data_IF_909012007960
#
_entry.id   IF_909012007960
#
_cell.length_a   1.000
_cell.length_b   1.000
_cell.length_c   1.000
_cell.angle_alpha   90.00
_cell.angle_beta   90.00
_cell.angle_gamma   90.00
#
_symmetry.space_group_name_H-M   'P 1'
#
loop_
_entity.id
_entity.type
_entity.pdbx_description
1 polymer ?
#
# COMPACT_ATOMS: atom_id res chain seq x y z
N UNK A 1 -72.63 10.50 -30.94
CA UNK A 1 -73.35 11.30 -30.03
C UNK A 1 -72.85 11.27 -28.74
N UNK A 2 -71.52 11.58 -28.26
CA UNK A 2 -70.77 11.31 -26.46
C UNK A 2 -71.24 9.93 -26.19
N UNK A 3 -69.52 9.47 -25.91
CA UNK A 3 -68.64 9.93 -25.26
C UNK A 3 -67.56 8.59 -25.21
N UNK A 4 -66.29 9.95 -25.66
CA UNK A 4 -64.51 9.10 -25.29
C UNK A 4 -64.28 8.37 -24.09
N UNK A 5 -64.66 7.41 -24.09
CA UNK A 5 -63.72 7.00 -22.73
C UNK A 5 -62.41 6.49 -22.85
N UNK A 6 -61.82 7.31 -22.11
CA UNK A 6 -60.30 7.89 -22.39
C UNK A 6 -59.31 6.35 -21.94
N UNK A 7 -59.03 5.98 -22.88
CA UNK A 7 -57.78 5.02 -22.81
C UNK A 7 -56.75 5.04 -21.69
N UNK A 8 -56.79 4.73 -20.46
CA UNK A 8 -55.85 4.87 -19.47
C UNK A 8 -54.78 4.12 -20.03
N UNK A 9 -53.91 4.94 -20.70
CA UNK A 9 -52.40 3.44 -20.88
C UNK A 9 -51.96 3.38 -19.63
N UNK A 10 -52.18 2.50 -19.03
CA UNK A 10 -51.24 2.04 -17.57
C UNK A 10 -50.30 1.44 -17.82
N UNK A 11 -48.80 2.49 -18.16
CA UNK A 11 -47.78 2.47 -18.19
C UNK A 11 -47.13 1.54 -16.76
N UNK A 12 -47.25 0.38 -16.46
CA UNK A 12 -46.31 -0.56 -16.03
C UNK A 12 -44.97 -0.37 -15.71
N UNK A 13 -44.99 1.02 -14.91
CA UNK A 13 -43.58 0.85 -14.94
C UNK A 13 -43.04 -0.23 -14.02
N UNK A 14 -42.15 -1.15 -14.80
CA UNK A 14 -41.57 -2.25 -14.04
C UNK A 14 -40.12 -1.28 -13.33
N UNK A 15 -40.29 -0.97 -11.81
CA UNK A 15 -39.32 -0.45 -11.76
C UNK A 15 -38.81 -2.09 -10.43
N UNK A 16 -37.37 -2.50 -11.01
CA UNK A 16 -36.54 -3.67 -10.83
C UNK A 16 -36.28 -2.85 -9.69
N UNK A 17 -36.93 -2.60 -8.86
CA UNK A 17 -36.01 -2.32 -7.42
C UNK A 17 -35.10 -3.58 -6.69
N UNK A 18 -33.79 -3.67 -7.42
CA UNK A 18 -32.68 -4.42 -6.67
C UNK A 18 -31.91 -4.15 -5.38
N UNK A 19 -32.89 -4.31 -4.37
CA UNK A 19 -32.59 -3.97 -2.61
C UNK A 19 -31.46 -4.84 -2.50
N UNK A 20 -30.60 -3.93 -2.52
CA UNK A 20 -29.18 -4.70 -2.50
C UNK A 20 -29.22 -4.45 -1.25
N UNK A 21 -29.65 -6.12 -0.20
CA UNK A 21 -30.27 -6.28 1.52
C UNK A 21 -28.27 -6.14 1.99
N UNK A 22 -27.55 -5.44 2.34
CA UNK A 22 -26.16 -5.73 2.87
C UNK A 22 -26.38 -5.89 4.08
N UNK A 23 -26.08 -6.65 4.98
CA UNK A 23 -25.64 -7.10 6.41
C UNK A 23 -24.50 -6.55 6.67
N UNK A 24 -24.69 -5.55 7.26
CA UNK A 24 -23.50 -4.38 8.04
C UNK A 24 -23.10 -4.92 9.66
N UNK A 25 -22.22 -6.27 9.64
CA UNK A 25 -21.61 -6.68 10.63
C UNK A 25 -20.20 -5.88 10.56
N UNK A 26 -20.43 -4.75 11.73
CA UNK A 26 -19.30 -3.83 12.14
C UNK A 26 -18.86 -4.47 13.39
N UNK A 27 -17.46 -5.08 13.51
CA UNK A 27 -16.73 -5.53 14.87
C UNK A 27 -15.62 -4.44 14.86
N UNK A 28 -15.30 -3.80 16.44
CA UNK A 28 -14.33 -3.01 16.68
C UNK A 28 -14.30 -3.99 18.24
N UNK A 29 -13.03 -4.21 18.56
CA UNK A 29 -12.26 -5.16 19.14
C UNK A 29 -13.69 -5.83 20.60
N UNK A 30 -13.54 -6.65 20.77
CA UNK A 30 -14.43 -7.23 21.42
C UNK A 30 -15.67 -6.95 21.60
N UNK A 31 -16.30 -6.30 20.49
CA UNK A 31 -17.87 -5.60 20.48
C UNK A 31 -18.27 -6.42 18.86
N UNK A 32 -19.43 -7.05 19.02
CA UNK A 32 -20.12 -7.21 17.37
C UNK A 32 -21.57 -6.51 17.37
N UNK A 33 -21.27 -5.44 16.18
CA UNK A 33 -22.27 -4.68 16.06
C UNK A 33 -23.23 -5.18 15.06
N UNK A 34 -24.51 -5.52 14.90
CA UNK A 34 -25.04 -6.35 13.85
C UNK A 34 -26.10 -4.85 13.71
N UNK A 35 -26.65 -4.37 12.55
CA UNK A 35 -27.73 -3.58 11.53
C UNK A 35 -28.84 -5.14 11.56
N UNK A 36 -29.63 -4.73 11.70
CA UNK A 36 -31.17 -5.61 11.37
C UNK A 36 -32.59 -4.48 10.70
N UNK A 37 -32.09 -3.05 10.46
CA UNK A 37 -33.27 -2.97 9.63
C UNK A 37 -33.79 -3.42 8.45
N UNK A 38 -33.66 -4.86 8.64
CA UNK A 38 -34.20 -6.09 7.88
C UNK A 38 -35.03 -6.76 8.96
N UNK A 39 -36.45 -6.76 9.42
CA UNK A 39 -36.89 -7.03 10.75
C UNK A 39 -36.79 -8.24 11.13
N UNK A 40 -36.19 -9.52 10.76
CA UNK A 40 -36.02 -10.61 11.56
C UNK A 40 -34.54 -11.72 10.95
N UNK A 41 -33.43 -11.52 11.29
CA UNK A 41 -33.15 -12.52 11.19
C UNK A 41 -31.82 -13.11 12.12
N UNK A 42 -31.26 -13.97 12.34
CA UNK A 42 -30.01 -15.06 13.24
C UNK A 42 -29.42 -14.33 13.64
N UNK A 43 -28.52 -14.42 14.82
CA UNK A 43 -28.09 -13.56 15.77
C UNK A 43 -26.64 -14.46 16.24
N UNK A 44 -25.72 -14.85 16.08
CA UNK A 44 -24.47 -15.23 16.26
C UNK A 44 -24.52 -15.32 17.75
N UNK A 45 -24.58 -16.72 18.40
CA UNK A 45 -24.33 -16.87 20.11
C UNK A 45 -23.42 -17.51 19.79
N UNK A 46 -22.46 -18.17 19.71
CA UNK A 46 -21.30 -19.05 19.74
C UNK A 46 -20.64 -19.51 17.91
N UNK A 47 -18.97 -18.69 18.67
CA UNK A 47 -18.53 -19.16 17.25
C UNK A 47 -17.28 -20.07 17.46
N UNK A 48 -17.32 -21.51 16.88
CA UNK A 48 -16.56 -22.31 16.77
C UNK A 48 -15.09 -22.28 15.76
N UNK A 49 -14.31 -21.99 15.95
CA UNK A 49 -12.74 -21.99 15.47
C UNK A 49 -12.16 -23.28 15.28
N UNK A 50 -12.30 -23.79 13.94
CA UNK A 50 -11.16 -24.72 13.50
C UNK A 50 -9.84 -24.72 13.31
N UNK A 51 -9.20 -26.06 13.85
CA UNK A 51 -7.75 -25.92 13.11
C UNK A 51 -7.82 -26.37 11.82
N UNK A 52 -8.47 -26.39 11.20
CA UNK A 52 -8.41 -27.02 9.64
C UNK A 52 -9.79 -26.36 8.73
N UNK A 53 -9.41 -26.16 7.47
CA UNK A 53 -10.39 -25.52 6.47
C UNK A 53 -11.47 -25.91 6.50
N UNK A 54 -11.66 -27.38 6.87
CA UNK A 54 -12.58 -28.43 6.69
C UNK A 54 -13.23 -28.89 7.73
N UNK A 55 -13.62 -27.94 8.66
CA UNK A 55 -14.09 -28.28 10.01
C UNK A 55 -13.87 -29.04 10.80
N UNK A 56 -12.93 -30.13 10.59
CA UNK A 56 -12.91 -31.32 11.39
C UNK A 56 -12.67 -31.45 12.61
N UNK A 57 -12.07 -30.59 13.13
CA UNK A 57 -10.79 -30.62 14.36
C UNK A 57 -11.83 -28.93 15.24
N UNK A 58 -12.54 -29.24 15.69
CA UNK A 58 -12.73 -28.12 16.70
C UNK A 58 -11.58 -27.61 17.83
N UNK A 59 -11.03 -26.29 18.01
CA UNK A 59 -10.07 -25.84 18.79
C UNK A 59 -10.69 -24.53 19.66
N UNK A 60 -11.40 -24.02 19.08
CA UNK A 60 -12.32 -22.73 20.15
C UNK A 60 -13.42 -22.24 20.03
N UNK A 61 -14.09 -22.54 21.19
CA UNK A 61 -15.21 -21.32 21.15
C UNK A 61 -15.43 -20.06 21.80
N UNK A 62 -15.65 -19.05 20.90
CA UNK A 62 -15.53 -17.80 21.03
C UNK A 62 -17.61 -17.56 21.69
N UNK A 63 -17.76 -17.32 22.91
CA UNK A 63 -18.82 -17.57 23.75
C UNK A 63 -19.44 -15.72 23.61
N UNK A 64 -20.67 -15.28 23.18
CA UNK A 64 -21.33 -14.32 22.80
C UNK A 64 -22.54 -14.04 23.81
N UNK A 65 -22.42 -13.08 25.02
CA UNK A 65 -23.64 -12.67 25.45
C UNK A 65 -24.03 -10.95 24.91
N UNK A 66 -25.37 -11.61 24.61
CA UNK A 66 -26.55 -10.07 24.06
C UNK A 66 -26.02 -9.34 25.49
N UNK A 67 -25.94 -7.93 24.95
CA UNK A 67 -25.49 -6.63 25.92
C UNK A 67 -26.13 -6.00 26.09
N UNK A 68 -26.73 -5.88 27.36
CA UNK A 68 -28.17 -5.46 28.01
C UNK A 68 -28.26 -3.92 27.24
N UNK A 69 -27.43 -3.23 26.71
CA UNK A 69 -27.54 -1.83 25.78
C UNK A 69 -27.60 -2.39 24.32
N UNK A 70 -29.32 -2.12 23.79
CA UNK A 70 -29.26 -1.78 22.24
C UNK A 70 -28.77 -0.46 21.83
N UNK A 71 -28.54 0.16 21.07
CA UNK A 71 -27.96 1.25 20.42
C UNK A 71 -29.18 2.29 20.33
N UNK A 72 -30.29 3.14 21.02
CA UNK A 72 -31.52 3.46 20.87
C UNK A 72 -31.73 4.36 19.67
N UNK A 73 -30.39 4.75 18.98
CA UNK A 73 -30.62 5.27 17.66
C UNK A 73 -31.16 4.56 16.18
N UNK A 74 -30.69 3.36 16.82
CA UNK A 74 -29.72 2.18 15.61
C UNK A 74 -30.66 0.93 15.28
N UNK A 75 -31.81 0.24 16.34
CA UNK A 75 -31.81 -0.71 16.71
C UNK A 75 -31.34 -1.84 16.69
N UNK A 76 -29.88 -1.21 17.18
CA UNK A 76 -28.09 -2.48 17.34
C UNK A 76 -28.05 -3.41 18.27
N UNK A 77 -28.61 -4.42 18.08
CA UNK A 77 -27.71 -5.26 19.30
C UNK A 77 -26.21 -5.55 19.30
N UNK A 78 -25.38 -4.69 20.64
CA UNK A 78 -24.10 -5.21 20.87
C UNK A 78 -24.11 -6.47 21.46
N UNK A 79 -22.98 -7.36 20.84
CA UNK A 79 -22.78 -8.39 21.89
C UNK A 79 -21.42 -8.20 22.44
N UNK A 80 -21.46 -8.52 23.62
CA UNK A 80 -19.95 -8.24 23.99
C UNK A 80 -19.12 -9.94 24.49
N UNK A 81 -17.96 -9.58 23.62
CA UNK A 81 -17.52 -11.42 24.15
C UNK A 81 -16.77 -11.40 25.21
N UNK A 82 -17.46 -12.94 25.50
CA UNK A 82 -17.00 -13.08 27.32
C UNK A 82 -15.67 -13.67 27.27
N UNK A 83 -14.96 -14.10 26.08
CA UNK A 83 -13.75 -14.98 26.42
C UNK A 83 -12.47 -14.23 26.16
N UNK A 84 -11.81 -13.21 27.05
CA UNK A 84 -10.76 -12.36 26.90
C UNK A 84 -9.58 -12.90 26.58
N UNK A 85 -9.17 -11.64 25.19
CA UNK A 85 -7.69 -11.84 24.77
C UNK A 85 -6.15 -12.59 25.14
N UNK A 86 -6.12 -12.51 26.51
CA UNK A 86 -5.22 -12.44 27.20
C UNK A 86 -4.39 -13.92 27.40
N UNK A 87 -4.75 -14.70 26.89
CA UNK A 87 -4.47 -16.51 27.35
C UNK A 87 -4.19 -17.37 25.91
N UNK A 88 -4.56 -16.50 24.78
CA UNK A 88 -4.93 -17.44 23.25
C UNK A 88 -2.83 -17.03 22.59
N UNK A 89 -2.20 -18.16 22.11
CA UNK A 89 -1.01 -18.20 21.84
C UNK A 89 -1.72 -17.92 20.27
N UNK A 90 -1.36 -17.25 19.13
CA UNK A 90 -2.06 -17.01 17.89
C UNK A 90 -1.38 -17.77 17.20
N UNK A 91 -0.22 -18.56 17.63
CA UNK A 91 0.63 -19.15 16.78
C UNK A 91 -0.59 -20.24 16.37
N UNK A 92 -1.54 -20.76 17.13
CA UNK A 92 -2.47 -22.14 17.25
C UNK A 92 -3.63 -21.85 16.19
N UNK A 93 -3.95 -20.95 15.89
CA UNK A 93 -5.23 -20.49 15.14
C UNK A 93 -4.65 -19.93 13.89
N UNK A 94 -3.73 -19.95 13.24
CA UNK A 94 -3.39 -19.50 11.86
C UNK A 94 -4.62 -20.61 11.06
N UNK A 95 -4.89 -19.70 9.80
CA UNK A 95 -5.32 -20.41 8.74
C UNK A 95 -6.51 -21.26 9.15
N UNK A 96 -7.26 -21.28 10.23
CA UNK A 96 -8.37 -21.54 10.80
C UNK A 96 -9.52 -21.30 10.07
N UNK A 97 -10.63 -22.30 9.81
CA UNK A 97 -11.90 -21.67 9.55
C UNK A 97 -12.85 -21.58 10.79
N UNK A 98 -13.66 -20.18 10.71
CA UNK A 98 -14.55 -20.36 11.75
C UNK A 98 -16.31 -20.58 10.90
N UNK A 99 -17.17 -21.48 12.29
CA UNK A 99 -18.66 -21.29 12.04
C UNK A 99 -19.28 -21.13 13.11
N UNK A 100 -20.81 -20.51 12.71
CA UNK A 100 -21.45 -19.86 14.09
C UNK A 100 -22.56 -21.23 14.38
N UNK A 101 -23.02 -21.35 15.61
CA UNK A 101 -24.41 -21.03 15.71
C UNK A 101 -24.88 -19.76 16.13
N UNK A 102 -26.32 -19.94 15.77
CA UNK A 102 -27.16 -18.76 15.64
C UNK A 102 -28.22 -18.74 16.25
N UNK A 103 -28.82 -18.03 17.22
CA UNK A 103 -30.14 -18.15 17.52
C UNK A 103 -31.59 -17.89 17.15
N UNK A 104 -32.36 -18.42 16.62
CA UNK A 104 -33.57 -17.84 15.77
C UNK A 104 -34.52 -17.26 16.90
N UNK A 105 -34.48 -15.97 16.88
CA UNK A 105 -35.91 -14.98 17.54
C UNK A 105 -36.95 -15.70 17.92
N UNK A 106 -37.88 -16.24 16.55
CA UNK A 106 -38.88 -16.76 16.40
C UNK A 106 -39.38 -17.66 16.68
N UNK A 107 -38.34 -18.74 16.56
CA UNK A 107 -38.67 -20.30 17.27
C UNK A 107 -37.74 -20.41 18.42
N UNK A 108 -36.88 -19.64 19.17
CA UNK A 108 -36.03 -20.21 19.82
C UNK A 108 -35.42 -21.08 19.87
N UNK A 109 -34.79 -21.89 18.80
CA UNK A 109 -33.99 -22.39 18.38
C UNK A 109 -32.22 -22.28 17.84
N UNK A 110 -31.61 -22.87 18.89
CA UNK A 110 -30.00 -22.82 17.76
C UNK A 110 -29.99 -23.76 16.80
N UNK A 111 -29.51 -23.05 15.56
CA UNK A 111 -29.18 -23.64 14.24
C UNK A 111 -27.41 -23.63 14.65
N UNK A 112 -26.96 -24.47 13.77
CA UNK A 112 -25.26 -24.64 13.79
C UNK A 112 -24.76 -25.09 12.48
N UNK A 113 -23.81 -24.87 12.45
CA UNK A 113 -23.14 -25.07 11.03
C UNK A 113 -22.68 -23.89 9.65
N UNK A 114 -23.62 -22.12 10.52
CA UNK A 114 -23.48 -21.31 9.70
C UNK A 114 -22.24 -20.92 9.18
N UNK A 115 -22.27 -20.79 8.21
CA UNK A 115 -21.17 -20.49 7.49
C UNK A 115 -21.22 -19.32 6.53
N UNK A 116 -21.11 -17.60 7.00
CA UNK A 116 -20.89 -16.96 6.01
C UNK A 116 -19.68 -16.33 5.75
N UNK A 117 -19.50 -15.34 4.89
CA UNK A 117 -18.25 -14.81 4.69
C UNK A 117 -17.97 -13.76 6.18
N UNK A 118 -18.96 -13.13 6.28
CA UNK A 118 -18.86 -12.05 7.45
C UNK A 118 -18.67 -12.50 9.00
N UNK A 119 -18.95 -14.08 9.14
CA UNK A 119 -18.53 -14.56 10.75
C UNK A 119 -17.09 -14.47 10.48
N UNK A 120 -15.73 -14.33 9.66
CA UNK A 120 -14.60 -14.12 9.75
C UNK A 120 -14.64 -12.56 10.48
N UNK A 121 -15.51 -11.73 10.02
CA UNK A 121 -15.52 -10.10 10.86
C UNK A 121 -15.81 -10.38 12.23
N UNK A 122 -16.13 -11.90 12.59
CA UNK A 122 -16.41 -11.74 14.54
C UNK A 122 -14.87 -12.52 15.20
N UNK A 123 -13.55 -12.81 14.07
CA UNK A 123 -12.81 -13.01 14.54
C UNK A 123 -11.68 -11.86 15.09
N UNK A 124 -10.48 -12.43 16.00
CA UNK A 124 -10.16 -11.52 16.35
C UNK A 124 -8.86 -10.62 15.20
N UNK A 125 -8.83 -9.36 15.04
CA UNK A 125 -8.41 -8.71 13.79
C UNK A 125 -6.99 -8.70 14.09
N UNK A 126 -5.89 -8.56 13.18
CA UNK A 126 -4.79 -8.74 13.65
C UNK A 126 -4.00 -6.83 14.11
N UNK A 127 -3.79 -6.96 15.20
CA UNK A 127 -2.77 -6.21 16.11
C UNK A 127 -1.49 -6.07 16.49
N UNK A 128 -1.06 -4.99 16.85
CA UNK A 128 0.52 -4.52 16.73
C UNK A 128 1.27 -5.04 15.53
N UNK A 129 0.68 -4.78 14.23
CA UNK A 129 1.21 -5.20 12.85
C UNK A 129 2.15 -3.77 12.70
N UNK A 130 3.58 -4.61 12.81
CA UNK A 130 4.53 -3.57 11.98
C UNK A 130 5.18 -4.15 10.82
N UNK A 131 5.37 -3.06 9.81
CA UNK A 131 6.51 -3.82 8.52
C UNK A 131 8.02 -3.29 9.01
N UNK A 132 8.43 -4.36 8.89
CA UNK A 132 9.89 -3.95 9.40
C UNK A 132 10.73 -2.57 8.53
N UNK A 133 10.00 -2.68 7.17
CA UNK A 133 10.75 -2.05 6.30
C UNK A 133 10.02 -2.04 5.28
N UNK A 134 10.02 -0.32 4.62
CA UNK A 134 9.59 0.02 3.32
C UNK A 134 9.84 -1.29 1.97
N UNK A 135 8.88 -1.73 1.41
CA UNK A 135 9.24 -2.01 0.00
C UNK A 135 10.53 -1.21 -0.69
N UNK A 136 11.11 -1.85 -1.46
CA UNK A 136 11.97 -0.92 -2.70
C UNK A 136 11.29 -0.79 -4.02
N UNK A 137 11.27 0.31 -4.74
CA UNK A 137 10.37 0.59 -5.98
C UNK A 137 10.75 -0.38 -6.77
N UNK A 138 11.75 -1.54 -6.88
CA UNK A 138 11.94 -2.74 -8.07
C UNK A 138 11.25 -4.13 -7.61
N UNK A 139 10.34 -3.80 -6.19
CA UNK A 139 9.41 -4.65 -5.61
C UNK A 139 10.88 -5.78 -5.04
N UNK A 140 10.23 -6.49 -3.78
CA UNK A 140 11.06 -7.36 -2.88
C UNK A 140 10.49 -8.12 -1.41
N UNK A 141 10.88 -8.75 -0.76
CA UNK A 141 10.40 -9.33 0.58
C UNK A 141 10.68 -8.39 1.57
N UNK A 142 9.37 -8.16 1.86
CA UNK A 142 8.80 -7.50 3.41
C UNK A 142 8.60 -8.38 4.83
N UNK A 143 9.66 -8.31 5.46
CA UNK A 143 8.74 -9.21 7.07
C UNK A 143 8.00 -8.05 7.37
N UNK A 144 7.02 -9.02 8.25
CA UNK A 144 5.87 -8.12 8.99
C UNK A 144 6.07 -9.08 9.70
N UNK A 145 5.34 -8.40 11.68
CA UNK A 145 5.36 -8.66 12.59
C UNK A 145 4.00 -8.51 13.32
N UNK A 146 3.28 -9.16 14.10
CA UNK A 146 2.34 -8.99 14.47
C UNK A 146 1.35 -9.92 15.07
N UNK A 147 0.63 -9.77 16.09
CA UNK A 147 -0.30 -10.90 16.53
C UNK A 147 -1.70 -11.43 15.86
N UNK A 148 -2.39 -12.64 15.13
CA UNK A 148 -3.51 -12.98 14.52
C UNK A 148 -3.29 -12.41 13.20
N UNK A 149 -2.38 -12.62 12.34
CA UNK A 149 -2.27 -11.51 11.44
C UNK A 149 -2.85 -12.46 10.13
N UNK A 150 -3.28 -13.75 10.75
CA UNK A 150 -3.43 -15.03 9.52
C UNK A 150 -4.66 -15.93 10.63
N UNK A 151 -5.12 -15.43 11.21
CA UNK A 151 -6.19 -15.93 11.96
C UNK A 151 -7.45 -15.55 10.87
N UNK A 152 -8.16 -16.68 10.59
CA UNK A 152 -9.64 -16.92 9.82
C UNK A 152 -9.34 -16.62 8.11
N UNK A 153 -8.13 -16.81 7.82
CA UNK A 153 -8.00 -16.67 6.75
C UNK A 153 -8.74 -17.65 5.59
N UNK A 154 -8.58 -17.73 4.73
CA UNK A 154 -8.99 -19.22 3.72
C UNK A 154 -7.64 -19.61 3.42
N UNK A 155 -6.35 -18.76 2.33
CA UNK A 155 -5.62 -18.89 1.94
C UNK A 155 -4.73 -18.39 2.85
N UNK A 156 -3.43 -19.10 3.52
CA UNK A 156 -2.21 -18.70 4.17
C UNK A 156 -0.90 -17.73 2.98
N UNK A 157 -1.02 -18.12 1.95
CA UNK A 157 -0.38 -18.04 0.75
C UNK A 157 -0.80 -16.60 0.05
N UNK A 158 -1.86 -15.81 0.01
CA UNK A 158 -2.07 -14.73 -0.05
C UNK A 158 -2.40 -13.46 0.45
N UNK A 159 -2.23 -12.89 0.29
CA UNK A 159 -2.41 -11.04 0.90
C UNK A 159 -3.06 -10.03 -0.14
N UNK A 160 -3.89 -8.95 0.02
CA UNK A 160 -4.13 -7.91 -0.95
C UNK A 160 -3.38 -6.94 -1.07
N UNK A 161 -2.90 -6.41 -2.04
CA UNK A 161 -2.07 -5.02 -2.88
C UNK A 161 -3.08 -4.34 -3.33
N UNK A 162 -3.20 -3.10 -2.81
CA UNK A 162 -4.08 -1.98 -3.69
C UNK A 162 -2.91 -0.98 -3.79
N UNK A 163 -2.89 -0.19 -4.78
CA UNK A 163 -2.22 1.31 -5.05
C UNK A 163 -2.96 1.65 -6.27
N UNK A 164 -2.91 2.71 -6.51
CA UNK A 164 -3.96 3.93 -7.59
C UNK A 164 -3.87 2.96 -8.90
N UNK A 165 -2.38 1.69 -9.21
CA UNK A 165 -2.29 1.23 -10.70
C UNK A 165 -2.22 -0.32 -10.40
N UNK A 166 -2.32 -0.56 -9.18
CA UNK A 166 -2.50 -2.56 -8.57
C UNK A 166 -3.65 -2.71 -8.15
N UNK A 167 -4.38 -3.86 -8.28
CA UNK A 167 -5.30 -4.12 -7.58
C UNK A 167 -4.77 -5.60 -7.69
N UNK A 168 -3.91 -6.39 -6.84
CA UNK A 168 -3.55 -7.66 -6.88
C UNK A 168 -3.21 -8.61 -6.00
N UNK A 169 -3.55 -9.46 -5.91
CA UNK A 169 -2.95 -10.21 -4.75
C UNK A 169 -1.04 -10.42 -4.82
N UNK A 170 -0.82 -10.53 -3.74
CA UNK A 170 0.67 -10.53 -3.11
C UNK A 170 1.06 -12.01 -2.65
N UNK A 171 2.14 -12.53 -2.99
CA UNK A 171 2.59 -13.75 -2.09
C UNK A 171 2.92 -13.62 -0.67
N UNK A 172 2.09 -14.41 -0.10
CA UNK A 172 2.96 -13.95 1.38
C UNK A 172 3.74 -15.96 1.88
N UNK A 173 4.67 -15.83 2.70
CA UNK A 173 5.31 -17.27 2.79
C UNK A 173 4.45 -17.77 4.14
N UNK A 174 4.06 -19.16 3.67
CA UNK A 174 3.81 -20.07 4.73
C UNK A 174 2.76 -21.16 3.86
N UNK A 175 3.04 -21.91 4.59
CA UNK A 175 2.29 -23.35 4.32
C UNK A 175 1.15 -24.26 5.77
N UNK A 176 0.61 -24.92 5.37
CA UNK A 176 -0.59 -25.35 6.54
C UNK A 176 0.29 -25.83 7.44
N UNK A 177 0.58 -27.09 6.48
CA UNK A 177 1.57 -27.96 7.22
C UNK A 177 3.29 -27.89 7.81
N UNK A 178 3.85 -26.57 7.67
CA UNK A 178 4.94 -26.58 7.47
C UNK A 178 4.81 -26.34 9.30
N UNK A 179 5.89 -27.16 10.00
CA UNK A 179 5.72 -26.96 11.69
C UNK A 179 6.46 -25.74 11.81
N UNK A 180 7.67 -24.94 11.11
CA UNK A 180 8.06 -23.96 11.46
C UNK A 180 7.53 -22.85 11.11
N UNK A 181 6.44 -23.32 10.52
CA UNK A 181 5.41 -21.70 10.53
C UNK A 181 5.16 -20.63 11.39
N UNK A 182 5.60 -19.55 11.11
CA UNK A 182 5.18 -18.51 12.28
C UNK A 182 3.99 -17.66 11.85
N UNK A 183 2.76 -17.40 12.04
CA UNK A 183 1.82 -16.77 11.38
C UNK A 183 2.25 -15.48 12.01
N UNK A 184 3.19 -15.27 13.51
CA UNK A 184 3.06 -14.03 13.63
C UNK A 184 4.21 -13.10 12.88
N UNK A 185 5.31 -14.01 12.05
CA UNK A 185 6.49 -12.94 11.55
C UNK A 185 6.19 -13.70 9.87
N UNK A 186 5.47 -12.63 9.48
CA UNK A 186 5.14 -12.69 7.59
C UNK A 186 6.34 -12.58 6.83
N UNK A 187 6.79 -13.12 5.48
CA UNK A 187 7.28 -12.46 4.61
C UNK A 187 6.45 -12.45 3.58
N UNK A 188 6.56 -11.31 3.04
CA UNK A 188 4.95 -10.45 2.16
C UNK A 188 6.45 -10.11 0.71
N UNK A 189 6.20 -10.96 -0.24
CA UNK A 189 6.66 -10.37 -1.97
C UNK A 189 5.89 -9.56 -2.47
N UNK A 190 6.19 -7.98 -2.30
CA UNK A 190 5.97 -7.10 -3.07
C UNK A 190 6.16 -6.72 -4.53
N UNK A 191 5.43 -6.38 -5.40
CA UNK A 191 5.61 -6.51 -6.86
C UNK A 191 6.56 -5.27 -6.95
N UNK A 192 7.01 -4.69 -7.92
CA UNK A 192 7.87 -3.47 -8.48
C UNK A 192 6.51 -2.25 -8.41
N UNK A 193 6.74 -1.13 -7.77
CA UNK A 193 5.94 0.11 -8.15
C UNK A 193 6.25 1.67 -7.17
N UNK A 194 5.51 2.18 -6.47
CA UNK A 194 6.00 3.40 -6.58
C UNK A 194 5.13 4.39 -5.88
N UNK A 195 5.52 5.34 -4.57
CA UNK A 195 4.10 6.44 -4.11
C UNK A 195 3.48 5.27 -3.07
N UNK A 196 2.10 5.74 -2.54
CA UNK A 196 1.39 5.09 -1.49
C UNK A 196 0.62 4.22 -1.90
N UNK A 197 0.55 3.10 -1.14
CA UNK A 197 -0.31 1.92 -1.20
C UNK A 197 -0.72 1.79 0.07
N UNK A 198 -2.09 0.50 -0.29
CA UNK A 198 -2.97 0.22 0.69
C UNK A 198 -2.85 -1.45 0.67
N UNK A 199 -2.61 -1.84 1.86
CA UNK A 199 -1.71 -3.71 2.16
C UNK A 199 -3.17 -3.76 3.03
N UNK A 200 -3.89 -5.41 2.61
CA UNK A 200 -4.36 -5.89 3.14
C UNK A 200 -4.12 -7.08 3.69
N UNK A 201 -4.09 -7.93 4.71
CA UNK A 201 -3.41 -8.97 5.65
C UNK A 201 -4.83 -10.30 4.96
N UNK A 202 -5.75 -9.68 4.34
CA UNK A 202 -6.52 -11.20 4.19
C UNK A 202 -7.16 -10.44 3.12
N UNK A 203 -7.99 -11.09 1.78
CA UNK A 203 -8.58 -10.90 0.69
C UNK A 203 -10.00 -9.81 1.32
N UNK A 204 -10.38 -9.93 1.87
CA UNK A 204 -11.61 -9.42 2.70
C UNK A 204 -11.82 -8.06 2.89
N UNK A 205 -10.60 -7.31 2.48
CA UNK A 205 -10.35 -6.17 2.64
C UNK A 205 -10.49 -4.99 4.31
N UNK A 206 -10.59 -5.51 4.91
CA UNK A 206 -11.22 -5.67 6.42
C UNK A 206 -10.21 -4.83 7.39
N UNK A 207 -8.67 -5.65 7.23
CA UNK A 207 -7.88 -4.50 7.88
C UNK A 207 -6.38 -4.66 6.89
N UNK A 208 -6.58 -3.25 6.56
CA UNK A 208 -5.47 -2.54 5.70
C UNK A 208 -4.91 -1.76 6.30
N UNK A 209 -3.69 -1.73 5.71
CA UNK A 209 -2.29 -0.78 6.20
C UNK A 209 -1.72 0.41 5.14
N UNK A 210 -2.09 1.51 5.82
CA UNK A 210 -1.71 2.59 4.39
C UNK A 210 0.20 2.28 4.54
N UNK A 211 0.91 2.41 3.32
CA UNK A 211 2.18 1.69 3.54
C UNK A 211 2.28 3.11 2.31
N UNK A 212 4.15 2.78 2.07
CA UNK A 212 4.66 3.56 1.14
C UNK A 212 5.85 2.19 0.55
N UNK A 213 6.19 2.88 -0.72
CA UNK A 213 7.56 2.39 -1.36
C UNK A 213 8.29 3.35 -0.15
N UNK A 214 9.94 2.63 -0.59
CA UNK A 214 11.17 3.88 -0.02
C UNK A 214 10.99 4.71 -0.81
N UNK A 215 11.57 5.87 -0.51
CA UNK A 215 11.71 7.32 -1.03
C UNK A 215 12.72 7.07 -2.09
N UNK A 216 12.87 7.54 -2.85
CA UNK A 216 14.37 7.87 -3.62
C UNK A 216 15.53 8.03 -2.85
N UNK A 217 16.75 7.32 -3.12
CA UNK A 217 18.03 8.08 -2.62
C UNK A 217 18.80 8.56 -3.78
N UNK A 218 19.81 10.06 -3.50
CA UNK A 218 20.93 10.42 -4.48
C UNK A 218 21.95 9.77 -3.33
N UNK A 219 22.81 8.92 -4.32
CA UNK A 219 24.07 8.07 -3.32
C UNK A 219 25.25 9.15 -4.10
N UNK A 220 24.72 9.62 -6.15
CA UNK A 220 26.43 10.40 -6.13
C UNK A 220 25.29 11.01 -7.50
N UNK A 221 26.22 11.92 -8.02
CA UNK A 221 26.01 12.69 -9.34
C UNK A 221 27.27 12.96 -10.05
N UNK A 222 27.30 12.54 -11.31
CA UNK A 222 28.29 13.07 -12.10
C UNK A 222 27.57 13.76 -13.34
N UNK A 223 28.82 14.84 -13.32
CA UNK A 223 28.47 15.66 -14.80
C UNK A 223 29.32 15.18 -15.53
N UNK A 224 29.11 14.64 -17.20
CA UNK A 224 29.53 14.16 -18.15
C UNK A 224 29.80 15.63 -19.11
N UNK A 225 30.53 16.18 -19.41
CA UNK A 225 31.16 17.21 -20.40
C UNK A 225 30.94 17.34 -21.79
N UNK A 226 31.24 15.81 -22.09
CA UNK A 226 31.07 15.17 -23.67
C UNK A 226 30.30 15.33 -24.13
N UNK A 227 28.85 14.52 -23.66
CA UNK A 227 27.70 14.61 -23.72
C UNK A 227 26.67 15.84 -22.90
N UNK A 228 27.03 16.34 -22.21
CA UNK A 228 26.28 17.40 -21.56
C UNK A 228 25.17 16.90 -20.78
N UNK A 229 25.17 15.19 -20.07
CA UNK A 229 24.38 14.40 -19.20
C UNK A 229 24.96 14.80 -17.84
N UNK A 230 23.86 14.54 -17.24
CA UNK A 230 23.97 14.42 -15.48
C UNK A 230 23.36 13.38 -15.28
N UNK A 231 23.95 12.20 -14.80
CA UNK A 231 23.97 10.97 -14.41
C UNK A 231 23.88 10.78 -12.89
N UNK A 232 22.51 10.72 -12.16
CA UNK A 232 22.37 10.06 -10.51
C UNK A 232 22.32 9.12 -10.19
N UNK A 233 23.33 8.77 -9.51
CA UNK A 233 22.98 7.49 -8.68
C UNK A 233 22.71 7.11 -7.57
N UNK A 234 21.60 6.30 -7.47
CA UNK A 234 20.79 5.84 -6.16
C UNK A 234 20.43 4.87 -6.38
N UNK A 235 19.02 5.09 -5.33
CA UNK A 235 18.30 3.76 -5.14
C UNK A 235 16.72 4.34 -4.90
N UNK A 236 15.95 3.18 -5.39
CA UNK A 236 14.49 3.57 -5.49
C UNK A 236 13.68 4.56 -6.72
N UNK A 237 14.79 5.03 -7.80
CA UNK A 237 14.10 5.31 -8.75
C UNK A 237 13.10 4.61 -9.37
N UNK A 238 12.24 5.06 -9.99
CA UNK A 238 11.32 4.17 -10.83
C UNK A 238 10.77 4.45 -12.29
N UNK A 239 10.64 4.32 -13.23
CA UNK A 239 10.12 4.72 -14.72
C UNK A 239 8.67 3.99 -14.60
N UNK A 240 7.36 4.47 -14.59
CA UNK A 240 6.00 4.38 -14.93
C UNK A 240 5.26 5.19 -15.71
N UNK A 241 4.31 4.61 -16.63
CA UNK A 241 3.06 5.89 -16.87
C UNK A 241 1.80 5.45 -16.29
N UNK A 242 1.60 6.45 -16.07
CA UNK A 242 -0.16 6.09 -15.34
C UNK A 242 -1.11 7.00 -16.35
N UNK A 243 -1.73 5.41 -16.49
CA UNK A 243 -3.20 6.01 -16.35
C UNK A 243 -3.35 5.84 -18.13
N UNK A 244 -4.59 6.13 -18.53
CA UNK A 244 -4.83 6.03 -19.98
C UNK A 244 -4.45 7.43 -21.36
N UNK A 245 -3.53 8.45 -19.97
CA UNK A 245 -2.94 9.45 -20.72
C UNK A 245 -1.60 9.39 -20.09
N UNK A 246 -0.97 8.63 -19.96
CA UNK A 246 0.59 8.11 -19.49
C UNK A 246 1.00 9.46 -18.74
N UNK A 247 0.55 9.46 -17.88
CA UNK A 247 1.34 11.12 -16.53
C UNK A 247 2.39 10.50 -16.16
N UNK A 248 3.40 10.53 -16.73
CA UNK A 248 4.91 11.06 -16.16
C UNK A 248 4.61 11.42 -14.25
N UNK A 249 4.51 10.17 -13.18
CA UNK A 249 5.14 9.82 -12.16
C UNK A 249 6.38 10.86 -11.30
N UNK A 250 7.65 10.73 -12.00
CA UNK A 250 8.46 11.55 -11.90
C UNK A 250 8.73 12.87 -12.02
N UNK A 251 8.72 13.88 -11.20
CA UNK A 251 9.59 15.49 -11.23
C UNK A 251 10.44 15.34 -11.08
N UNK A 252 11.60 15.72 -11.39
CA UNK A 252 13.02 16.73 -11.34
C UNK A 252 12.73 17.63 -11.47
N UNK A 253 13.56 18.31 -10.31
CA UNK A 253 13.82 19.82 -10.35
C UNK A 253 15.44 20.47 -10.11
N UNK A 254 16.37 21.07 -10.84
CA UNK A 254 17.51 21.72 -10.57
C UNK A 254 17.29 22.77 -10.10
N UNK A 255 18.16 23.54 -9.17
CA UNK A 255 17.74 25.08 -8.79
C UNK A 255 16.42 25.32 -8.46
N UNK A 256 15.85 24.29 -7.75
CA UNK A 256 13.95 25.23 -7.64
C UNK A 256 13.15 24.80 -9.48
N UNK A 257 14.11 24.83 -10.15
CA UNK A 257 13.68 25.00 -11.38
C UNK A 257 12.94 23.46 -12.25
N UNK A 258 11.68 23.21 -12.22
CA UNK A 258 11.31 21.77 -12.81
C UNK A 258 12.23 21.31 -14.75
N UNK A 259 12.67 20.37 -14.64
CA UNK A 259 12.81 19.73 -15.80
C UNK A 259 11.75 19.35 -16.47
N UNK A 260 11.43 19.40 -17.81
CA UNK A 260 10.99 18.78 -19.06
C UNK A 260 11.21 17.18 -18.92
N UNK A 261 9.68 16.51 -19.34
CA UNK A 261 9.84 14.93 -19.20
C UNK A 261 10.73 14.58 -19.90
N UNK A 262 10.92 15.39 -21.51
CA UNK A 262 12.09 15.05 -22.62
C UNK A 262 13.53 15.52 -21.80
N UNK A 263 13.63 16.03 -20.35
CA UNK A 263 14.84 15.88 -20.28
C UNK A 263 15.59 14.94 -19.67
N UNK A 264 14.39 14.45 -19.43
CA UNK A 264 15.07 12.92 -18.59
C UNK A 264 15.06 11.98 -19.60
N UNK A 265 16.40 11.81 -19.66
CA UNK A 265 17.08 10.85 -21.21
C UNK A 265 16.66 9.22 -20.50
N UNK A 266 17.08 9.01 -19.62
CA UNK A 266 16.71 7.87 -18.83
C UNK A 266 16.63 7.13 -17.30
N UNK A 267 16.03 6.44 -16.73
CA UNK A 267 15.22 6.14 -15.70
C UNK A 267 15.17 4.69 -15.29
N UNK A 268 16.54 4.02 -14.34
CA UNK A 268 16.14 2.79 -14.10
C UNK A 268 15.77 2.92 -12.80
N UNK A 269 16.26 1.72 -11.75
CA UNK A 269 15.63 1.53 -10.53
C UNK A 269 16.97 2.57 -9.36
N UNK A 270 17.90 2.56 -10.03
CA UNK A 270 19.29 2.70 -9.37
C UNK A 270 19.95 3.77 -10.21
N UNK A 271 19.63 4.14 -11.32
CA UNK A 271 20.17 5.14 -12.30
C UNK A 271 19.15 5.97 -12.64
N UNK A 272 19.67 7.17 -12.53
CA UNK A 272 18.33 8.57 -13.52
C UNK A 272 19.48 9.51 -14.50
N UNK A 273 19.47 9.52 -15.89
CA UNK A 273 20.42 10.31 -16.28
C UNK A 273 19.65 11.95 -17.29
N UNK A 274 20.11 12.62 -17.11
CA UNK A 274 19.43 14.00 -17.40
C UNK A 274 20.33 14.63 -18.57
N UNK A 275 19.42 15.06 -19.93
CA UNK A 275 19.57 16.21 -20.34
C UNK A 275 20.11 17.32 -19.91
N UNK A 276 21.29 17.56 -19.23
CA UNK A 276 21.74 19.33 -18.73
C UNK A 276 22.76 19.68 -19.11
N UNK A 277 22.88 21.12 -19.63
CA UNK A 277 23.93 21.75 -19.81
C UNK A 277 24.24 22.61 -18.73
N UNK A 278 25.55 22.44 -18.52
CA UNK A 278 26.20 23.56 -17.78
C UNK A 278 27.57 23.92 -18.33
N UNK A 279 27.99 24.90 -18.23
CA UNK A 279 28.84 25.87 -18.81
C UNK A 279 29.70 26.33 -17.87
N UNK A 280 30.04 26.79 -16.83
CA UNK A 280 30.10 27.00 -15.54
C UNK A 280 30.29 25.71 -14.48
N UNK A 281 31.01 26.10 -13.05
CA UNK A 281 31.50 25.40 -12.58
C UNK A 281 29.94 26.05 -10.92
N UNK A 282 29.26 24.84 -10.95
CA UNK A 282 28.03 25.56 -9.73
C UNK A 282 27.50 24.54 -8.95
N UNK A 283 27.28 25.13 -7.58
CA UNK A 283 26.07 24.01 -7.31
C UNK A 283 25.39 23.94 -7.60
N UNK A 284 24.46 22.91 -7.37
CA UNK A 284 23.04 22.23 -7.68
C UNK A 284 22.21 21.60 -6.91
N UNK A 285 21.33 22.52 -6.54
CA UNK A 285 20.42 21.67 -5.70
C UNK A 285 18.96 20.68 -6.31
N UNK A 286 19.53 19.42 -6.30
CA UNK A 286 18.80 18.49 -7.19
C UNK A 286 17.72 17.67 -6.32
N UNK A 287 16.35 17.68 -7.01
CA UNK A 287 15.35 17.79 -5.86
C UNK A 287 14.43 16.59 -6.64
N UNK A 288 14.40 15.41 -6.79
CA UNK A 288 13.65 14.45 -6.99
C UNK A 288 11.97 13.90 -6.20
N UNK A 289 11.10 13.88 -7.39
CA UNK A 289 9.48 13.75 -6.74
C UNK A 289 9.37 12.21 -7.38
N UNK A 290 9.01 11.53 -6.80
CA UNK A 290 8.07 9.86 -7.10
C UNK A 290 6.66 10.19 -6.77
N UNK A 291 5.58 10.42 -7.36
CA UNK A 291 4.60 10.55 -6.78
C UNK A 291 4.41 11.77 -5.74
N UNK A 292 4.03 11.03 -4.45
CA UNK A 292 4.29 11.56 -3.32
C UNK A 292 5.55 11.50 -2.23
N UNK A 293 6.60 10.83 -2.61
CA UNK A 293 7.87 10.69 -2.57
C UNK A 293 8.92 11.64 -2.60
N UNK A 294 9.54 12.43 -1.74
CA UNK A 294 10.46 13.13 -1.88
C UNK A 294 11.95 12.92 -1.90
N UNK A 295 12.98 13.37 -2.15
CA UNK A 295 14.82 12.97 -1.85
C UNK A 295 15.20 14.92 -2.52
N UNK A 296 15.70 15.35 -1.62
CA UNK A 296 16.92 16.02 -2.26
C UNK A 296 18.42 15.95 -2.00
N UNK A 297 19.78 16.40 -3.22
CA UNK A 297 20.90 16.43 -2.54
C UNK A 297 21.07 17.63 -3.40
N UNK A 298 22.47 18.66 -2.67
CA UNK A 298 23.18 19.02 -3.21
C UNK A 298 24.51 18.76 -3.89
N UNK A 299 24.96 19.32 -5.03
CA UNK A 299 26.05 18.95 -5.92
C UNK A 299 26.98 19.56 -6.35
N UNK A 300 28.02 19.65 -6.28
CA UNK A 300 29.13 20.38 -7.04
C UNK A 300 29.42 20.08 -8.63
N UNK A 301 29.22 21.12 -9.92
CA UNK A 301 29.62 20.90 -11.02
C UNK A 301 31.37 21.31 -11.08
N UNK A 302 32.25 20.40 -10.83
CA UNK A 302 33.68 21.05 -10.38
C UNK A 302 33.86 21.35 -12.13
N UNK A 303 35.17 22.48 -12.13
CA UNK A 303 36.04 22.72 -13.25
C UNK A 303 36.64 21.43 -13.74
N UNK A 304 37.10 21.40 -15.18
CA UNK A 304 37.82 20.40 -15.51
C UNK A 304 38.48 20.92 -16.95
N UNK A 305 39.31 20.86 -16.16
CA UNK A 305 40.72 21.72 -17.27
C UNK A 305 41.25 20.26 -18.29
N UNK A 306 41.27 20.46 -19.04
CA UNK A 306 41.47 19.24 -20.73
C UNK A 306 43.11 19.42 -20.90
N UNK A 307 43.98 20.99 -20.63
CA UNK A 307 44.96 21.11 -20.77
C UNK A 307 45.71 21.81 -20.49
N UNK A 308 47.50 21.75 -20.37
CA UNK A 308 47.88 23.95 -20.09
C UNK A 308 48.99 23.40 -20.90
N UNK A 309 49.64 24.77 -20.82
CA UNK A 309 50.49 25.40 -22.23
C UNK A 309 51.14 26.39 -21.56
N UNK A 310 52.57 26.51 -21.28
CA UNK A 310 52.96 27.45 -20.97
C UNK A 310 54.10 27.86 -21.47
N UNK A 311 54.62 29.02 -21.40
CA UNK A 311 55.57 29.67 -21.63
C UNK A 311 56.84 30.50 -20.73
N UNK A 312 56.89 29.36 -19.12
CA UNK A 312 57.73 29.58 -17.92
C UNK A 312 59.01 29.01 -18.63
N UNK A 313 59.99 30.28 -18.21
CA UNK A 313 61.57 29.79 -18.15
C UNK A 313 61.92 29.46 -16.56
N UNK A 314 62.83 28.81 -16.48
CA UNK A 314 63.38 27.74 -14.96
C UNK A 314 63.33 29.06 -14.01
N UNK A 315 63.23 30.37 -14.32
CA UNK A 315 63.34 31.10 -12.86
C UNK A 315 62.19 32.29 -13.41
N UNK A 316 61.05 31.72 -12.22
CA UNK A 316 59.81 32.48 -11.82
C UNK A 316 58.68 33.17 -12.40
N UNK A 317 59.20 33.66 -13.81
CA UNK A 317 57.94 34.56 -14.45
C UNK A 317 57.53 33.40 -15.51
N UNK A 318 55.87 33.77 -16.23
CA UNK A 318 55.86 33.04 -16.91
C UNK A 318 53.89 32.77 -17.19
N UNK A 319 53.54 32.77 -17.89
CA UNK A 319 52.10 32.69 -18.17
C UNK A 319 52.01 31.20 -18.54
N UNK A 320 50.64 30.44 -17.44
CA UNK A 320 50.29 29.29 -17.23
C UNK A 320 48.72 29.89 -18.21
N UNK A 321 48.66 29.01 -19.70
CA UNK A 321 47.77 28.73 -20.16
C UNK A 321 46.68 27.89 -20.23
N UNK A 322 45.32 27.86 -19.24
CA UNK A 322 44.70 26.30 -18.99
C UNK A 322 43.39 26.42 -19.65
N UNK A 323 43.55 25.45 -20.86
CA UNK A 323 42.35 24.86 -21.89
C UNK A 323 41.33 24.12 -20.95
N UNK A 324 39.79 24.22 -20.58
CA UNK A 324 39.13 23.43 -20.22
C UNK A 324 37.77 23.33 -20.18
N UNK A 325 36.62 23.26 -19.36
CA UNK A 325 34.94 23.34 -19.87
C UNK A 325 35.14 23.94 -18.45
N UNK A 326 34.29 24.29 -17.82
CA UNK A 326 33.34 24.86 -16.45
C UNK A 326 34.56 25.39 -15.52
N UNK A 327 35.36 26.31 -16.33
CA UNK A 327 36.75 26.97 -15.37
C UNK A 327 36.50 28.09 -14.82
N UNK A 328 35.46 28.59 -15.20
CA UNK A 328 34.60 29.64 -14.86
C UNK A 328 33.60 29.76 -13.80
N UNK A 329 34.12 30.53 -12.54
CA UNK A 329 32.39 30.48 -11.42
C UNK A 329 31.53 31.24 -12.41
N UNK A 330 30.03 31.20 -11.35
CA UNK A 330 28.67 31.88 -12.31
C UNK A 330 29.27 33.46 -11.82
N UNK A 331 29.96 33.56 -10.72
CA UNK A 331 29.90 35.25 -10.64
C UNK A 331 30.96 35.79 -11.95
N UNK A 332 32.31 34.95 -11.89
CA UNK A 332 33.17 35.44 -12.91
C UNK A 332 32.75 35.62 -14.45
N UNK A 333 31.44 35.17 -14.76
CA UNK A 333 30.71 35.32 -15.96
C UNK A 333 30.09 36.75 -16.13
N UNK A 334 29.38 36.98 -14.90
CA UNK A 334 28.59 38.28 -15.16
C UNK A 334 29.21 39.44 -15.15
N UNK A 335 30.64 39.00 -14.97
CA UNK A 335 31.83 40.13 -15.29
C UNK A 335 32.41 40.32 -16.55
N UNK A 336 32.26 39.72 -17.35
CA UNK A 336 32.87 39.07 -18.92
C UNK A 336 31.44 39.72 -19.90
#
# INVERSE_FOLDING_TARGET
>A
MFKDKNKIVILVFLIHLSICFGYHVKTSYGKIVVDFTGLYDRVPLNITIYKDPYLKIPYLNLNFTWSKFSDPEFHNYIFDRITYVATMDSKKYYGSAASACVLDGTTNKTECGFQAYSIKRCLFPPYNVTFLNKPPTKGGVINVTGEFMRLGINDLKVALFKSKDFYQNVTVAGEYDDPNYNPNFLSITFPPGYGKFKFCLDSDEQNCYDLSFQSPLISSVYYNTTNNHLTIKGDNFYNSKYGVRERTIVYVYINGSSLKESDITSIGYEEMVLSYSSIYTQELNISINIDSLYTNNTIQIPPYPASYSTNATKYNEGIVEITGTQLLSRKDQNDL
#
